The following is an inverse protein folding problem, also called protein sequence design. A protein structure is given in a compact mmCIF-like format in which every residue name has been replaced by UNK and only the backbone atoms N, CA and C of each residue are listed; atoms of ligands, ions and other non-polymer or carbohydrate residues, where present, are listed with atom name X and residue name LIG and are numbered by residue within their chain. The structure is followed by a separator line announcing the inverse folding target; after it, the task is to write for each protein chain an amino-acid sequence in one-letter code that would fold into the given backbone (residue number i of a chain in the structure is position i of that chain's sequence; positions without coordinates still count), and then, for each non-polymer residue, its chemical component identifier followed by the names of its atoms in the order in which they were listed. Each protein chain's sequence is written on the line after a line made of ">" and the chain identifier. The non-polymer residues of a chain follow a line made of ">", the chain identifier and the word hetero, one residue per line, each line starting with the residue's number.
data_IF_716666733686
#
_entry.id   IF_716666733686
#
_cell.length_a   1.000
_cell.length_b   1.000
_cell.length_c   1.000
_cell.angle_alpha   90.00
_cell.angle_beta   90.00
_cell.angle_gamma   90.00
#
_symmetry.space_group_name_H-M   'P 1'
#
loop_
_entity.id
_entity.type
_entity.pdbx_description
1 polymer ?
#
# COMPACT_ATOMS: atom_id res chain seq x y z
N UNK A 1 -4.08 -8.21 -0.14
CA UNK A 1 -2.89 -6.96 -0.41
C UNK A 1 -3.48 -6.40 -1.00
N UNK A 2 -3.20 -4.56 -0.46
CA UNK A 2 -4.30 -3.44 -1.08
C UNK A 2 -3.38 -2.35 -0.79
N UNK A 3 -3.10 -2.02 -2.38
CA UNK A 3 -1.96 -1.00 -3.32
C UNK A 3 -3.08 0.72 -2.70
N UNK A 4 -4.26 0.82 -3.26
CA UNK A 4 -4.82 1.54 -2.90
C UNK A 4 -5.97 2.44 -1.48
N UNK A 5 -6.92 2.47 -1.86
CA UNK A 5 -8.03 2.81 -0.76
C UNK A 5 -8.78 1.21 -0.62
N UNK A 6 -8.76 1.11 0.93
CA UNK A 6 -9.63 -0.18 1.17
C UNK A 6 -10.55 -0.41 1.22
N UNK A 7 -11.17 0.29 0.10
CA UNK A 7 -12.57 0.28 -0.37
C UNK A 7 -13.09 -1.04 -0.63
N UNK A 8 -12.67 -2.10 -1.61
CA UNK A 8 -13.13 -3.61 -1.40
C UNK A 8 -12.72 -4.22 -0.67
N UNK A 9 -12.26 -4.13 0.10
CA UNK A 9 -11.40 -4.73 1.66
C UNK A 9 -13.00 -4.55 2.48
N UNK A 10 -13.43 -3.37 2.98
CA UNK A 10 -14.15 -3.01 3.41
C UNK A 10 -15.74 -3.10 3.31
N UNK A 11 -15.83 -3.63 1.77
CA UNK A 11 -17.09 -4.25 1.30
C UNK A 11 -17.27 -5.71 1.47
N UNK A 12 -15.53 -6.61 1.29
CA UNK A 12 -15.86 -7.96 1.52
C UNK A 12 -16.00 -8.02 3.43
N UNK A 13 -15.40 -7.01 4.12
CA UNK A 13 -16.28 -7.23 5.19
C UNK A 13 -17.35 -7.28 6.09
N UNK A 14 -17.85 -6.07 5.18
CA UNK A 14 -19.59 -5.93 5.48
C UNK A 14 -20.04 -7.00 4.84
N UNK A 15 -19.71 -7.97 3.73
CA UNK A 15 -20.76 -8.76 2.98
C UNK A 15 -19.90 -10.34 3.71
N UNK A 16 -19.16 -10.57 4.47
CA UNK A 16 -18.67 -11.55 5.10
C UNK A 16 -17.81 -11.24 6.72
N UNK A 17 -18.61 -10.94 7.79
CA UNK A 17 -17.61 -10.58 8.44
C UNK A 17 -16.63 -11.13 9.24
N UNK A 18 -17.22 -12.70 9.21
CA UNK A 18 -16.06 -14.10 9.41
C UNK A 18 -14.60 -14.02 8.85
N UNK A 19 -14.67 -13.33 8.14
CA UNK A 19 -13.09 -13.72 6.83
C UNK A 19 -12.16 -13.02 7.74
N UNK A 20 -12.49 -11.77 8.98
CA UNK A 20 -11.22 -11.00 9.50
C UNK A 20 -10.56 -12.25 10.42
N UNK A 21 -11.01 -13.62 10.30
CA UNK A 21 -10.32 -14.61 11.46
C UNK A 21 -9.57 -14.99 10.63
N UNK A 22 -9.80 -15.62 9.32
CA UNK A 22 -8.71 -15.80 8.48
C UNK A 22 -7.98 -15.11 7.45
N UNK A 23 -7.84 -14.19 7.38
CA UNK A 23 -7.55 -13.38 6.83
C UNK A 23 -6.52 -12.14 7.81
N UNK A 24 -4.53 -11.53 7.25
CA UNK A 24 -4.56 -10.88 7.24
C UNK A 24 -4.52 -9.73 5.99
N UNK A 25 -4.89 -8.52 6.39
CA UNK A 25 -4.99 -7.29 5.67
C UNK A 25 -3.47 -6.76 5.66
N UNK A 26 -2.43 -6.97 4.35
CA UNK A 26 -1.55 -6.03 3.91
C UNK A 26 -1.58 -4.65 3.14
N UNK A 27 -1.52 -4.03 3.94
CA UNK A 27 -2.21 -2.40 3.44
C UNK A 27 -1.23 -1.49 3.27
N UNK A 28 -1.02 -0.98 1.68
CA UNK A 28 -0.18 0.40 1.99
C UNK A 28 -0.80 1.93 1.91
N UNK A 29 -1.16 2.65 2.99
CA UNK A 29 -1.28 4.20 3.45
C UNK A 29 -1.66 4.21 4.75
N UNK A 30 -2.04 5.49 4.94
CA UNK A 30 -2.00 6.15 6.40
C UNK A 30 -0.94 6.87 6.67
N UNK A 31 -1.02 7.96 7.52
CA UNK A 31 -0.61 8.72 7.67
C UNK A 31 0.93 8.20 8.83
N UNK A 32 2.10 8.82 8.89
CA UNK A 32 3.21 8.18 9.97
C UNK A 32 2.49 7.96 11.26
N UNK A 33 2.74 7.20 11.83
CA UNK A 33 2.30 6.58 13.63
C UNK A 33 3.33 7.98 13.98
N UNK A 34 2.50 7.97 15.23
CA UNK A 34 3.17 9.24 16.21
C UNK A 34 4.36 8.78 17.15
N UNK A 35 5.42 9.45 16.89
CA UNK A 35 6.57 9.40 17.25
C UNK A 35 7.60 8.45 16.56
N UNK A 36 6.94 7.72 15.46
CA UNK A 36 8.24 7.30 14.58
C UNK A 36 8.85 8.01 13.37
N UNK A 37 8.03 9.00 12.70
CA UNK A 37 8.67 9.69 11.65
C UNK A 37 7.81 11.38 11.69
N UNK A 38 8.66 11.99 11.21
CA UNK A 38 8.02 13.62 11.00
C UNK A 38 7.73 13.48 9.61
N UNK A 39 6.14 13.46 9.72
CA UNK A 39 5.58 14.04 8.04
C UNK A 39 6.25 15.13 7.09
N UNK A 40 6.18 14.80 6.18
CA UNK A 40 7.31 15.62 4.85
C UNK A 40 6.42 16.90 4.88
N UNK A 41 7.41 18.10 4.81
CA UNK A 41 6.90 19.64 4.41
C UNK A 41 5.35 19.61 3.63
N UNK A 42 4.88 20.05 3.16
CA UNK A 42 3.32 20.54 2.68
C UNK A 42 2.90 18.99 2.32
N UNK A 43 2.81 17.67 3.27
CA UNK A 43 2.10 17.18 3.26
C UNK A 43 0.61 17.27 4.02
N UNK A 44 -0.36 16.61 3.05
CA UNK A 44 -1.64 16.45 3.68
C UNK A 44 -1.85 15.62 5.04
N UNK A 45 -2.81 16.06 5.88
CA UNK A 45 -3.14 15.94 7.29
C UNK A 45 -3.16 14.09 6.93
N UNK A 46 -4.35 14.23 6.04
CA UNK A 46 -4.47 13.56 5.57
C UNK A 46 -4.42 12.47 4.40
N UNK A 47 -3.49 10.84 4.86
CA UNK A 47 -3.03 10.32 3.83
C UNK A 47 -3.45 10.03 2.47
N UNK A 48 -2.89 9.92 1.31
CA UNK A 48 -3.72 9.86 -0.09
C UNK A 48 -4.77 8.57 -0.01
N UNK A 49 -3.93 7.22 0.04
CA UNK A 49 -4.81 6.30 -0.09
C UNK A 49 -5.68 6.20 1.11
N UNK A 50 -6.17 6.55 1.84
CA UNK A 50 -6.91 6.72 2.82
C UNK A 50 -7.69 8.37 2.44
N UNK A 51 -7.49 8.91 2.25
CA UNK A 51 -8.25 10.52 1.68
C UNK A 51 -9.48 9.35 0.05
N UNK A 52 -8.93 8.67 -0.66
CA UNK A 52 -9.54 7.84 -1.70
C UNK A 52 -10.99 7.58 -1.04
N UNK A 53 -11.40 7.07 0.25
CA UNK A 53 -12.73 6.50 0.96
C UNK A 53 -12.16 6.34 2.20
N UNK A 54 -12.82 7.82 2.99
CA UNK A 54 -12.64 7.81 4.25
C UNK A 54 -13.66 6.77 4.92
N UNK A 55 -14.61 6.65 4.43
CA UNK A 55 -15.76 5.83 5.27
C UNK A 55 -15.40 4.28 5.03
N UNK A 56 -14.62 3.90 3.84
CA UNK A 56 -14.11 2.79 3.94
C UNK A 56 -12.81 2.37 4.86
N UNK A 57 -12.05 3.11 4.91
CA UNK A 57 -11.17 2.94 6.10
C UNK A 57 -11.34 3.28 7.58
N UNK A 58 -12.61 4.24 7.71
CA UNK A 58 -12.92 4.58 8.94
C UNK A 58 -13.51 2.69 9.45
N UNK A 59 -14.99 2.15 8.37
CA UNK A 59 -14.57 1.22 8.86
C UNK A 59 -13.63 -0.34 8.92
N UNK A 60 -12.87 -0.29 8.20
CA UNK A 60 -12.14 -1.19 8.29
C UNK A 60 -11.39 -1.29 9.54
N UNK A 61 -11.16 0.33 9.86
CA UNK A 61 -9.42 0.28 11.33
C UNK A 61 -10.62 0.19 12.69
N UNK A 62 -12.02 1.06 12.80
CA UNK A 62 -12.68 1.13 13.34
C UNK A 62 -14.04 0.06 13.75
N UNK A 63 -14.55 -0.76 12.87
CA UNK A 63 -16.15 -1.40 12.87
C UNK A 63 -15.16 -2.85 12.46
N UNK A 64 -14.42 -3.41 12.47
CA UNK A 64 -13.94 -4.47 12.18
C UNK A 64 -12.77 -5.25 12.96
N UNK A 65 -12.99 -6.89 13.28
CA UNK A 65 -12.11 -7.32 13.55
C UNK A 65 -10.15 -7.32 12.69
N UNK A 66 -10.32 -6.58 11.85
CA UNK A 66 -9.40 -6.82 10.48
C UNK A 66 -7.74 -7.00 11.42
N UNK A 67 -7.14 -8.09 11.50
CA UNK A 67 -5.66 -8.20 11.36
C UNK A 67 -5.17 -6.93 10.41
N UNK A 68 -4.20 -6.26 10.66
CA UNK A 68 -3.83 -5.18 9.81
C UNK A 68 -2.00 -4.85 10.17
N UNK A 69 -1.25 -5.56 8.95
CA UNK A 69 -0.18 -4.60 8.55
C UNK A 69 0.04 -3.42 8.19
N UNK A 70 -0.14 -2.70 8.69
CA UNK A 70 -0.29 -1.00 7.31
C UNK A 70 1.26 -0.90 7.55
N UNK A 71 1.45 -0.24 5.87
CA UNK A 71 3.17 0.20 5.52
C UNK A 71 2.31 1.80 5.59
N UNK A 72 2.44 2.25 6.43
CA UNK A 72 2.43 4.15 5.84
C UNK A 72 3.31 4.60 5.63
N UNK A 73 2.74 6.29 5.29
CA UNK A 73 3.98 7.06 3.96
C UNK A 73 5.44 6.81 4.85
N UNK A 74 6.06 7.16 5.91
CA UNK A 74 7.39 6.94 6.41
C UNK A 74 7.92 6.06 5.17
N UNK A 75 7.23 4.61 5.85
CA UNK A 75 7.85 3.40 5.21
C UNK A 75 7.75 2.89 3.61
N UNK A 76 7.19 3.46 2.97
CA UNK A 76 6.50 3.06 1.60
C UNK A 76 7.85 4.28 0.87
N UNK A 77 7.60 5.31 1.84
CA UNK A 77 8.70 6.85 0.91
C UNK A 77 10.21 6.46 1.06
N UNK A 78 10.53 5.06 2.04
CA UNK A 78 11.78 4.38 1.87
C UNK A 78 12.08 4.08 1.32
N UNK A 79 11.52 2.92 0.77
CA UNK A 79 11.68 2.40 -0.71
C UNK A 79 11.80 2.93 -2.21
N UNK A 80 12.26 4.15 -1.94
CA UNK A 80 12.87 5.22 -3.12
C UNK A 80 14.40 3.97 -4.38
N UNK A 81 14.01 4.27 -5.83
CA UNK A 81 14.57 3.67 -6.23
C UNK A 81 15.42 4.40 -7.23
N UNK A 82 16.82 4.78 -7.63
CA UNK A 82 17.43 6.01 -8.39
C UNK A 82 17.23 5.58 -9.95
N UNK A 83 16.59 7.03 -10.98
CA UNK A 83 16.42 6.96 -11.79
C UNK A 83 17.45 5.77 -12.97
N UNK A 84 19.10 5.48 -12.52
CA UNK A 84 19.36 4.45 -13.23
C UNK A 84 19.02 3.25 -13.59
N UNK A 85 18.46 3.08 -11.97
CA UNK A 85 18.03 1.75 -11.69
C UNK A 85 16.92 1.08 -12.95
N UNK A 86 15.70 2.78 -12.52
CA UNK A 86 14.44 2.75 -13.38
C UNK A 86 15.02 2.54 -14.74
N UNK A 87 16.04 3.41 -15.69
CA UNK A 87 16.36 2.79 -16.38
C UNK A 87 17.09 1.64 -17.34
N UNK A 88 17.88 1.01 -16.41
CA UNK A 88 17.97 -0.26 -16.53
C UNK A 88 17.19 -1.03 -16.76
N UNK A 89 16.01 -1.21 -16.13
CA UNK A 89 14.98 -1.91 -16.13
C UNK A 89 14.16 -1.64 -17.71
N UNK A 90 13.55 -0.47 -18.16
CA UNK A 90 13.38 0.19 -19.16
C UNK A 90 14.05 -0.57 -20.49
N UNK A 91 15.28 -0.79 -20.48
CA UNK A 91 16.09 -1.47 -21.73
C UNK A 91 16.23 -2.25 -21.42
N UNK A 92 15.86 -3.86 -20.73
CA UNK A 92 15.98 -4.90 -21.11
C UNK A 92 13.82 -4.68 -21.51
N UNK A 93 13.40 -4.52 -21.18
CA UNK A 93 11.89 -4.32 -21.42
C UNK A 93 11.57 -3.34 -22.35
N UNK A 94 12.33 -3.55 -23.72
CA UNK A 94 11.29 -2.11 -24.89
C UNK A 94 10.22 -2.38 -24.58
N UNK A 95 9.07 -2.78 -24.09
CA UNK A 95 7.51 -2.64 -23.96
C UNK A 95 6.80 -2.56 -23.01
N UNK A 96 7.31 -1.81 -21.69
CA UNK A 96 6.62 -1.70 -20.55
C UNK A 96 6.34 0.16 -20.59
N UNK A 97 5.26 0.56 -20.68
CA UNK A 97 4.41 1.35 -20.62
C UNK A 97 3.77 1.12 -19.10
N UNK A 98 4.53 1.66 -17.77
CA UNK A 98 3.72 1.64 -16.46
C UNK A 98 2.77 1.07 -16.14
N UNK A 99 2.39 -0.22 -16.02
CA UNK A 99 0.73 -0.94 -15.80
C UNK A 99 1.32 -1.94 -15.07
N UNK A 100 2.61 -2.99 -14.97
CA UNK A 100 2.28 -3.42 -13.81
C UNK A 100 3.52 -3.70 -12.97
N UNK A 101 3.85 -3.52 -12.03
CA UNK A 101 5.33 -3.81 -11.20
C UNK A 101 5.02 -5.67 -11.53
N UNK A 102 5.60 -6.01 -12.57
CA UNK A 102 5.30 -7.12 -13.15
C UNK A 102 6.62 -8.06 -11.95
N UNK A 103 5.96 -9.33 -11.38
CA UNK A 103 6.57 -10.36 -10.77
C UNK A 103 7.85 -10.85 -11.03
N UNK A 104 8.53 -10.43 -12.31
CA UNK A 104 10.04 -11.13 -13.14
C UNK A 104 10.80 -9.90 -12.05
N UNK A 105 10.75 -8.76 -12.20
CA UNK A 105 11.24 -8.10 -11.20
C UNK A 105 12.00 -8.30 -10.24
N UNK A 106 10.37 -8.98 -9.56
CA UNK A 106 10.95 -8.95 -8.28
C UNK A 106 11.90 -10.55 -8.03
N UNK A 107 11.47 -11.52 -8.58
CA UNK A 107 12.06 -12.70 -8.98
C UNK A 107 13.07 -12.66 -9.54
N UNK A 108 13.81 -11.89 -10.17
CA UNK A 108 14.94 -11.53 -10.52
C UNK A 108 16.05 -11.02 -9.46
N UNK A 109 15.55 -9.97 -8.62
CA UNK A 109 15.89 -9.55 -7.27
C UNK A 109 15.71 -10.62 -6.01
N UNK A 110 15.04 -11.23 -6.02
CA UNK A 110 15.25 -12.56 -4.88
C UNK A 110 15.95 -13.69 -5.85
N UNK A 111 17.11 -13.66 -6.73
CA UNK A 111 17.71 -14.96 -7.24
C UNK A 111 17.04 -15.95 -7.51
N UNK A 112 15.57 -15.67 -7.76
CA UNK A 112 14.96 -17.48 -8.07
C UNK A 112 14.80 -17.09 -9.79
#
# INVERSE_FOLDING_TARGET
>A
MAGGSPGDVARAYRAEPAIAERLTLIWIGGSEHAGTARAPEGATALEYNMALDVAAAMHVFNETDARIWQMPRDVYRSAAVSLPVIRRYRRIDNNLLLTTCSFQALAEWLGA
#
